data_IF_889116845309
#
_entry.id   IF_889116845309
#
_cell.length_a   1.000
_cell.length_b   1.000
_cell.length_c   1.000
_cell.angle_alpha   90.00
_cell.angle_beta   90.00
_cell.angle_gamma   90.00
#
_symmetry.space_group_name_H-M   'P 1'
#
loop_
_entity.id
_entity.type
_entity.pdbx_description
1 polymer ?
#
# COMPACT_ATOMS: atom_id res chain seq x y z
N UNK A 1 47.20 -42.60 -63.96
CA UNK A 1 47.40 -42.94 -62.22
C UNK A 1 46.49 -42.60 -61.21
N UNK A 2 45.98 -43.74 -60.62
CA UNK A 2 44.57 -44.08 -59.86
C UNK A 2 45.29 -43.72 -58.57
N UNK A 3 44.98 -42.88 -57.64
CA UNK A 3 45.39 -42.54 -56.45
C UNK A 3 44.26 -43.65 -55.26
N UNK A 4 44.86 -44.85 -54.56
CA UNK A 4 43.74 -45.25 -54.01
C UNK A 4 43.69 -44.29 -52.60
N UNK A 5 42.50 -44.57 -51.97
CA UNK A 5 42.91 -43.57 -50.91
C UNK A 5 42.70 -45.00 -50.09
N UNK A 6 42.63 -44.90 -48.90
CA UNK A 6 42.99 -45.53 -47.80
C UNK A 6 41.68 -45.80 -47.15
N UNK A 7 41.43 -46.86 -46.80
CA UNK A 7 40.15 -47.30 -46.07
C UNK A 7 40.15 -47.14 -44.69
N UNK A 8 41.06 -46.42 -44.09
CA UNK A 8 41.88 -46.28 -42.89
C UNK A 8 41.19 -45.22 -42.18
N UNK A 9 40.67 -43.69 -42.82
CA UNK A 9 40.01 -42.64 -42.80
C UNK A 9 38.04 -42.61 -42.18
N UNK A 10 37.65 -43.50 -43.07
CA UNK A 10 36.55 -43.72 -43.16
C UNK A 10 35.87 -44.90 -41.73
N UNK A 11 36.99 -45.72 -41.15
CA UNK A 11 36.63 -46.04 -39.70
C UNK A 11 37.03 -45.11 -38.40
N UNK A 12 37.90 -44.21 -38.81
CA UNK A 12 37.94 -43.34 -37.28
C UNK A 12 36.74 -42.22 -37.44
N UNK A 13 35.76 -41.68 -38.19
CA UNK A 13 34.78 -40.82 -38.53
C UNK A 13 33.50 -41.80 -37.83
N UNK A 14 33.80 -43.07 -38.29
CA UNK A 14 32.35 -44.04 -38.00
C UNK A 14 32.42 -44.33 -36.35
N UNK A 15 33.54 -44.06 -36.09
CA UNK A 15 34.15 -44.30 -34.75
C UNK A 15 33.54 -42.82 -33.82
N UNK A 16 33.41 -41.95 -34.19
CA UNK A 16 33.57 -40.43 -33.57
C UNK A 16 32.08 -40.39 -33.84
N UNK A 17 31.16 -40.53 -34.56
CA UNK A 17 30.26 -40.22 -35.18
C UNK A 17 28.95 -41.26 -33.69
N UNK A 18 30.01 -42.67 -33.56
CA UNK A 18 28.81 -43.20 -32.62
C UNK A 18 29.59 -43.14 -31.34
N UNK A 19 30.19 -42.53 -30.49
CA UNK A 19 30.71 -41.72 -29.59
C UNK A 19 30.13 -40.91 -29.53
N UNK A 20 29.95 -39.75 -30.25
CA UNK A 20 28.87 -38.59 -29.91
C UNK A 20 27.32 -38.97 -30.06
N UNK A 21 26.96 -39.75 -30.79
CA UNK A 21 25.88 -40.13 -30.62
C UNK A 21 25.07 -40.88 -29.22
N UNK A 22 26.34 -41.61 -28.93
CA UNK A 22 26.12 -42.18 -27.19
C UNK A 22 26.70 -40.91 -26.52
N UNK A 23 26.97 -40.50 -26.53
CA UNK A 23 27.45 -38.84 -25.24
C UNK A 23 26.02 -38.20 -25.38
N UNK A 24 25.29 -38.31 -26.66
CA UNK A 24 23.99 -37.56 -26.36
C UNK A 24 22.92 -38.01 -25.91
N UNK A 25 23.04 -39.32 -26.06
CA UNK A 25 22.08 -40.38 -25.59
C UNK A 25 22.40 -40.46 -23.81
N UNK A 26 23.28 -40.42 -23.58
CA UNK A 26 23.74 -40.09 -21.66
C UNK A 26 23.17 -38.88 -21.25
N UNK A 27 23.47 -37.74 -21.99
CA UNK A 27 22.70 -36.51 -21.44
C UNK A 27 21.34 -36.37 -21.28
N UNK A 28 20.53 -37.06 -21.77
CA UNK A 28 18.88 -36.96 -21.82
C UNK A 28 18.31 -37.65 -20.66
N UNK A 29 18.85 -37.99 -19.73
CA UNK A 29 18.31 -39.28 -18.64
C UNK A 29 18.53 -38.56 -17.37
N UNK A 30 19.20 -37.36 -16.90
CA UNK A 30 18.89 -36.57 -15.60
C UNK A 30 18.40 -35.31 -15.69
N UNK A 31 17.35 -35.03 -16.32
CA UNK A 31 16.85 -33.85 -16.22
C UNK A 31 15.94 -34.84 -14.88
N UNK A 32 16.17 -34.26 -13.57
CA UNK A 32 15.47 -34.24 -12.48
C UNK A 32 14.55 -33.60 -12.62
N UNK A 33 12.94 -33.68 -12.82
CA UNK A 33 12.06 -33.24 -12.33
C UNK A 33 12.32 -32.79 -10.91
N UNK A 34 12.64 -31.77 -10.60
CA UNK A 34 12.94 -30.65 -9.73
C UNK A 34 11.35 -30.43 -8.90
N UNK A 35 10.83 -31.91 -8.74
CA UNK A 35 8.91 -31.67 -7.99
C UNK A 35 9.48 -30.54 -7.42
N UNK A 36 8.35 -29.58 -8.30
CA UNK A 36 8.13 -27.92 -7.31
C UNK A 36 7.93 -28.35 -6.03
N UNK A 37 8.87 -28.23 -5.42
CA UNK A 37 8.81 -28.02 -4.04
C UNK A 37 7.75 -26.90 -3.91
N UNK A 38 6.57 -27.20 -3.12
CA UNK A 38 5.49 -25.64 -2.91
C UNK A 38 6.78 -24.82 -2.28
N UNK A 39 6.48 -24.12 -3.34
CA UNK A 39 7.62 -22.70 -2.46
C UNK A 39 6.52 -22.13 -1.92
N UNK A 40 7.00 -22.42 -0.31
CA UNK A 40 6.30 -21.81 1.06
C UNK A 40 7.34 -20.41 0.93
N UNK A 41 7.78 -19.56 -0.25
CA UNK A 41 8.23 -18.92 -0.30
C UNK A 41 7.68 -17.14 0.19
N UNK A 42 8.39 -16.61 0.67
CA UNK A 42 7.62 -15.04 0.89
C UNK A 42 7.20 -14.36 -0.29
N UNK A 43 7.66 -14.73 -1.37
CA UNK A 43 6.44 -14.39 -2.74
C UNK A 43 5.42 -15.02 -2.83
N UNK A 44 4.96 -15.69 -2.59
CA UNK A 44 3.60 -16.27 -2.58
C UNK A 44 2.91 -15.11 -1.61
N UNK A 45 3.32 -15.20 -0.18
CA UNK A 45 2.67 -14.07 0.46
C UNK A 45 2.53 -12.78 0.00
N UNK A 46 3.75 -12.72 -0.74
CA UNK A 46 3.90 -11.17 -1.06
C UNK A 46 3.02 -10.77 -2.05
N UNK A 47 2.54 -11.54 -3.05
CA UNK A 47 2.02 -11.40 -4.35
C UNK A 47 0.38 -11.67 -3.61
N UNK A 48 0.08 -12.15 -2.60
CA UNK A 48 -1.38 -12.27 -2.16
C UNK A 48 -1.72 -11.02 -1.54
N UNK A 49 -0.49 -10.32 -1.09
CA UNK A 49 -0.82 -9.35 -0.24
C UNK A 49 -1.26 -8.15 -1.50
N UNK A 50 0.01 -8.25 -2.54
CA UNK A 50 -0.80 -7.16 -3.53
C UNK A 50 -1.74 -7.38 -4.03
N UNK A 51 -2.30 -8.51 -4.40
CA UNK A 51 -3.36 -9.11 -4.87
C UNK A 51 -5.14 -8.65 -3.91
N UNK A 52 -4.79 -8.91 -2.26
CA UNK A 52 -5.73 -8.14 -1.48
C UNK A 52 -5.81 -6.55 -1.39
N UNK A 53 -4.65 -6.08 -1.71
CA UNK A 53 -4.77 -4.46 -1.91
C UNK A 53 -4.92 -3.97 -3.47
N UNK A 54 -5.07 -5.06 -4.64
CA UNK A 54 -4.93 -4.13 -5.74
C UNK A 54 -6.35 -4.85 -5.91
N UNK A 55 -7.37 -6.23 -5.67
CA UNK A 55 -8.31 -6.43 -5.90
C UNK A 55 -9.64 -5.60 -6.20
N UNK A 56 -10.68 -5.37 -7.12
CA UNK A 56 -11.53 -4.73 -6.86
C UNK A 56 -12.13 -5.13 -5.62
N UNK A 57 -12.33 -3.95 -5.18
CA UNK A 57 -13.51 -3.77 -3.68
C UNK A 57 -14.80 -3.86 -3.68
N UNK A 58 -15.63 -4.57 -3.22
CA UNK A 58 -17.19 -4.35 -3.39
C UNK A 58 -17.46 -2.45 -3.20
N UNK A 59 -18.61 -2.24 -3.65
CA UNK A 59 -18.50 -0.68 -3.69
C UNK A 59 -19.67 -0.73 -2.00
N UNK A 60 -18.94 0.28 -0.91
CA UNK A 60 -19.38 0.28 -0.16
C UNK A 60 -20.92 0.74 0.17
N UNK A 61 -21.43 0.11 1.25
CA UNK A 61 -22.92 0.89 1.68
C UNK A 61 -22.84 2.08 2.64
N UNK A 62 -23.19 2.76 1.97
CA UNK A 62 -22.89 4.44 2.35
C UNK A 62 -24.09 4.95 3.96
N UNK A 63 -23.39 5.31 4.82
CA UNK A 63 -24.39 5.20 6.15
C UNK A 63 -25.53 6.79 5.59
N UNK A 64 -25.66 7.42 5.10
CA UNK A 64 -26.82 8.25 4.47
C UNK A 64 -26.75 9.46 5.76
N UNK A 65 -25.38 9.77 6.41
CA UNK A 65 -25.54 10.47 7.63
C UNK A 65 -25.53 11.83 7.06
N UNK A 66 -26.93 12.41 7.37
CA UNK A 66 -26.72 14.06 7.48
C UNK A 66 -25.45 15.11 7.63
N UNK A 67 -24.90 14.61 8.64
CA UNK A 67 -23.20 15.21 9.14
C UNK A 67 -22.63 15.53 8.41
N UNK A 68 -22.86 15.02 7.12
CA UNK A 68 -21.30 14.66 6.27
C UNK A 68 -22.89 15.27 4.48
N UNK A 69 -21.71 16.30 4.06
CA UNK A 69 -22.11 16.47 2.37
C UNK A 69 -21.16 16.50 2.06
N UNK A 70 -20.99 15.34 0.98
CA UNK A 70 -20.05 15.19 -0.07
C UNK A 70 -20.24 16.63 -1.24
N UNK A 71 -19.05 17.31 -1.30
CA UNK A 71 -18.86 18.60 -1.83
C UNK A 71 -19.29 18.53 -3.51
N UNK A 72 -18.51 17.10 -4.21
CA UNK A 72 -18.12 16.30 -4.90
C UNK A 72 -17.27 17.33 -6.05
N UNK A 73 -16.18 17.58 -5.31
CA UNK A 73 -15.43 18.56 -5.83
C UNK A 73 -13.80 18.24 -5.35
N UNK A 74 -14.06 16.61 -4.96
CA UNK A 74 -13.23 16.00 -3.98
C UNK A 74 -13.01 16.48 -2.13
N UNK A 75 -13.85 16.91 -1.83
CA UNK A 75 -14.02 16.87 -0.25
C UNK A 75 -15.30 17.05 0.36
N UNK A 76 -14.97 16.86 1.57
CA UNK A 76 -16.82 16.60 2.89
C UNK A 76 -16.50 17.71 3.38
N UNK A 77 -17.65 17.92 3.85
CA UNK A 77 -18.24 18.61 4.68
C UNK A 77 -18.59 18.08 5.69
N UNK A 78 -17.62 18.75 6.95
CA UNK A 78 -18.47 18.08 8.45
C UNK A 78 -19.42 19.38 9.13
N UNK A 79 -20.81 19.40 8.82
CA UNK A 79 -21.32 20.18 9.28
C UNK A 79 -21.81 20.41 10.62
N UNK A 80 -21.44 19.22 11.16
CA UNK A 80 -21.60 19.49 12.99
C UNK A 80 -20.51 19.86 13.45
N UNK A 81 -18.81 19.59 12.68
CA UNK A 81 -17.79 20.44 14.00
C UNK A 81 -17.26 21.59 12.53
N UNK A 82 -18.06 22.03 11.30
CA UNK A 82 -17.75 22.82 10.88
C UNK A 82 -16.25 22.58 10.26
N UNK A 83 -15.84 21.47 9.71
CA UNK A 83 -14.77 20.94 9.56
C UNK A 83 -14.83 20.73 7.81
N UNK A 84 -13.94 21.14 7.03
CA UNK A 84 -13.96 20.77 5.29
C UNK A 84 -12.72 19.59 5.44
N UNK A 85 -12.78 18.24 5.16
CA UNK A 85 -11.94 17.03 4.75
C UNK A 85 -11.83 16.45 3.42
N UNK A 86 -10.56 16.56 2.84
CA UNK A 86 -10.00 15.49 1.95
C UNK A 86 -10.82 14.55 1.62
N UNK A 87 -11.50 14.43 1.18
CA UNK A 87 -12.30 12.91 0.25
C UNK A 87 -11.12 11.94 0.35
N UNK A 88 -10.21 11.78 -0.05
CA UNK A 88 -9.35 10.77 -0.25
C UNK A 88 -8.11 10.81 0.49
N UNK A 89 -7.64 9.85 1.61
CA UNK A 89 -6.45 10.24 1.82
C UNK A 89 -5.29 10.03 1.38
N UNK A 90 -3.99 10.07 1.76
CA UNK A 90 -2.73 10.18 1.15
C UNK A 90 -1.86 9.01 0.49
N UNK A 91 -3.08 7.64 1.52
CA UNK A 91 -2.63 6.43 0.48
C UNK A 91 -3.57 6.02 -0.87
N UNK A 92 -5.00 6.24 -0.52
CA UNK A 92 -5.97 6.60 -1.55
C UNK A 92 -5.49 7.16 -3.28
N UNK A 93 -4.48 7.85 -2.76
CA UNK A 93 -3.75 8.95 -3.83
C UNK A 93 -2.76 8.40 -4.49
N UNK A 94 -1.90 8.15 -3.32
CA UNK A 94 -0.47 8.07 -4.09
C UNK A 94 -0.05 6.98 -4.00
N UNK A 95 -0.49 6.02 -3.14
CA UNK A 95 -0.56 4.19 -2.88
C UNK A 95 0.56 4.14 -2.04
N UNK A 96 0.81 4.98 -0.95
CA UNK A 96 1.91 4.80 -0.25
C UNK A 96 1.92 5.25 1.04
N UNK A 97 2.68 4.74 2.22
CA UNK A 97 2.74 4.87 3.34
C UNK A 97 3.66 6.21 3.05
N UNK A 98 3.35 7.32 4.25
CA UNK A 98 4.19 8.48 4.47
C UNK A 98 4.76 8.59 6.00
N UNK A 99 5.71 9.14 6.35
CA UNK A 99 6.18 9.67 7.49
C UNK A 99 5.56 10.70 8.13
N UNK A 100 5.55 11.60 8.99
CA UNK A 100 5.76 12.51 8.87
C UNK A 100 5.21 14.21 8.02
N UNK A 101 6.99 13.87 8.14
CA UNK A 101 7.51 15.12 7.23
C UNK A 101 6.90 15.23 5.84
N UNK A 102 6.94 13.50 4.85
CA UNK A 102 6.41 13.62 3.85
C UNK A 102 4.96 13.99 4.01
N UNK A 103 4.42 13.84 4.88
CA UNK A 103 2.89 14.20 5.50
C UNK A 103 2.45 15.76 5.05
N UNK A 104 3.19 16.44 6.25
CA UNK A 104 3.76 18.02 5.86
C UNK A 104 3.50 18.04 4.05
N UNK A 105 4.78 17.91 3.30
CA UNK A 105 4.86 17.90 2.28
C UNK A 105 4.00 17.66 1.30
N UNK A 106 3.11 16.85 1.55
CA UNK A 106 1.84 16.37 0.71
C UNK A 106 0.75 17.40 0.81
N UNK A 107 0.56 17.95 2.41
CA UNK A 107 -0.45 19.01 2.62
C UNK A 107 0.06 20.19 1.87
N UNK A 108 1.48 20.67 1.63
CA UNK A 108 2.07 21.81 1.58
C UNK A 108 1.72 21.76 -0.31
N UNK A 109 1.95 20.79 -1.09
CA UNK A 109 1.38 20.64 -2.40
C UNK A 109 -0.20 20.77 -2.68
N UNK A 110 -0.50 20.29 -1.88
CA UNK A 110 -2.18 20.44 -1.93
C UNK A 110 -2.63 22.13 -2.27
N UNK A 111 -2.20 22.67 -1.34
CA UNK A 111 -2.17 24.42 -0.76
C UNK A 111 -1.72 24.54 -2.07
N UNK A 112 -0.16 24.85 -2.77
CA UNK A 112 0.16 24.93 -4.00
C UNK A 112 -1.01 24.83 -5.15
N UNK A 113 -1.35 23.54 -5.01
CA UNK A 113 -2.66 23.52 -6.31
C UNK A 113 -3.77 23.80 -6.24
N UNK A 114 -3.60 24.66 -5.08
CA UNK A 114 -5.28 25.27 -4.62
C UNK A 114 -6.37 23.78 -5.00
N UNK A 115 -6.14 22.99 -4.32
CA UNK A 115 -7.04 21.94 -4.02
C UNK A 115 -8.46 22.44 -3.65
N UNK A 116 -9.35 22.01 -4.79
CA UNK A 116 -11.16 22.36 -4.95
C UNK A 116 -11.33 23.78 -4.10
N UNK A 117 -9.89 24.93 -5.24
CA UNK A 117 -9.79 25.96 -4.65
C UNK A 117 -9.42 26.86 -3.44
N UNK A 118 -8.71 25.91 -2.27
CA UNK A 118 -8.61 26.64 -1.28
C UNK A 118 -7.10 26.08 -1.40
N UNK A 119 -6.17 27.46 -0.42
CA UNK A 119 -4.88 26.98 0.12
C UNK A 119 -4.52 27.05 1.18
N UNK A 120 -5.43 26.24 2.37
CA UNK A 120 -5.56 27.07 4.05
C UNK A 120 -4.99 25.02 4.46
N UNK A 121 -4.91 23.97 3.46
CA UNK A 121 -5.30 23.28 3.91
C UNK A 121 -4.03 22.52 5.22
N UNK A 122 -4.11 21.76 5.94
CA UNK A 122 -3.19 21.06 6.95
C UNK A 122 -3.51 19.75 7.65
N UNK A 123 -2.31 19.63 8.62
CA UNK A 123 -2.60 18.16 8.90
C UNK A 123 -3.49 18.54 10.33
N UNK A 124 -4.70 17.14 10.60
CA UNK A 124 -5.59 17.73 11.52
C UNK A 124 -4.67 17.66 12.84
N UNK A 125 -5.49 18.12 13.89
CA UNK A 125 -5.37 17.98 15.36
C UNK A 125 -6.15 16.42 15.84
N UNK A 126 -5.13 15.79 16.91
CA UNK A 126 -6.00 14.40 17.10
C UNK A 126 -7.11 15.01 17.58
N UNK A 127 -7.96 15.90 18.17
CA UNK A 127 -9.15 16.25 18.50
C UNK A 127 -9.92 16.36 17.30
N UNK A 128 -10.10 16.90 16.15
CA UNK A 128 -10.07 16.83 14.92
C UNK A 128 -10.02 15.54 14.17
N UNK A 129 -9.11 14.94 14.20
CA UNK A 129 -9.14 13.40 13.58
C UNK A 129 -10.28 12.27 14.44
N UNK A 130 -10.18 12.76 16.07
CA UNK A 130 -11.20 12.11 16.38
C UNK A 130 -12.68 11.81 16.48
N UNK A 131 -12.92 13.43 15.66
CA UNK A 131 -14.31 13.29 15.29
C UNK A 131 -14.61 12.51 14.37
N UNK A 132 -14.29 11.97 13.52
CA UNK A 132 -14.21 11.42 12.30
C UNK A 132 -13.98 9.45 13.02
N UNK A 133 -13.82 9.59 14.20
CA UNK A 133 -13.96 7.94 14.81
C UNK A 133 -15.58 7.86 15.31
N UNK A 134 -15.90 6.81 14.86
CA UNK A 134 -17.45 6.18 15.05
C UNK A 134 -17.16 5.20 15.28
N UNK A 135 -17.96 4.27 16.05
CA UNK A 135 -17.07 3.20 16.86
C UNK A 135 -18.40 2.21 16.40
N UNK A 136 -20.11 2.25 15.86
CA UNK A 136 -20.83 2.24 15.38
C UNK A 136 -20.80 1.94 13.80
N UNK A 137 -19.84 2.65 13.63
CA UNK A 137 -19.51 2.72 11.88
C UNK A 137 -18.36 1.97 11.62
N UNK A 138 -18.25 1.55 10.19
CA UNK A 138 -16.90 1.00 10.11
C UNK A 138 -16.72 0.60 8.10
N UNK A 139 -15.71 0.76 8.23
CA UNK A 139 -14.78 0.26 6.58
C UNK A 139 -14.35 -0.57 6.66
N UNK A 140 -13.95 -1.85 5.74
CA UNK A 140 -13.33 -2.77 5.51
C UNK A 140 -12.06 -2.26 5.43
N UNK A 141 -10.93 -3.05 6.37
CA UNK A 141 -9.19 -2.40 5.74
C UNK A 141 -8.27 -3.95 5.65
N UNK A 142 -8.14 -3.93 4.90
CA UNK A 142 -7.57 -5.26 3.89
C UNK A 142 -5.91 -4.78 4.06
N UNK A 143 -5.20 -5.52 5.39
CA UNK A 143 -4.24 -5.27 5.51
C UNK A 143 -3.39 -7.19 5.98
N UNK A 144 -2.87 -7.38 4.84
CA UNK A 144 -1.81 -8.43 4.57
C UNK A 144 -2.88 -9.44 4.06
N UNK A 145 -2.96 -10.36 5.15
CA UNK A 145 -3.93 -11.55 4.92
C UNK A 145 -5.12 -11.28 6.62
N UNK A 146 -5.33 -10.39 6.75
CA UNK A 146 -6.41 -9.81 8.20
C UNK A 146 -7.29 -8.84 7.33
N UNK A 147 -8.72 -9.07 7.94
CA UNK A 147 -9.22 -8.00 7.39
C UNK A 147 -9.52 -7.08 8.75
N UNK A 148 -9.53 -6.21 9.11
CA UNK A 148 -9.68 -5.29 10.20
C UNK A 148 -11.02 -4.14 9.77
N UNK A 149 -11.34 -3.68 11.00
CA UNK A 149 -12.53 -2.20 10.64
C UNK A 149 -11.62 -1.17 10.97
N UNK A 150 -12.13 0.08 10.33
CA UNK A 150 -11.83 1.60 10.46
C UNK A 150 -13.17 1.83 10.76
N UNK A 151 -13.08 2.41 12.13
CA UNK A 151 -13.88 2.82 12.33
C UNK A 151 -14.50 4.43 12.00
N UNK A 152 -15.15 4.71 11.29
CA UNK A 152 -15.62 5.58 10.33
C UNK A 152 -16.54 5.65 9.25
N UNK A 153 -16.97 6.89 9.11
CA UNK A 153 -18.21 7.06 8.09
C UNK A 153 -17.94 6.18 6.28
N UNK A 154 -18.75 5.36 5.99
CA UNK A 154 -17.79 4.95 4.90
C UNK A 154 -17.90 5.66 3.65
N UNK A 155 -18.42 7.16 3.63
CA UNK A 155 -18.55 8.41 3.01
C UNK A 155 -17.05 8.46 2.51
N UNK A 156 -16.04 8.15 3.52
CA UNK A 156 -14.84 8.74 3.37
C UNK A 156 -14.33 7.09 1.85
N UNK A 157 -14.71 6.55 1.69
CA UNK A 157 -14.28 5.54 0.95
C UNK A 157 -13.19 4.47 1.46
N UNK A 158 -12.92 3.53 0.97
CA UNK A 158 -11.56 2.41 1.38
C UNK A 158 -10.74 3.66 1.80
N UNK A 159 -10.24 3.77 3.20
CA UNK A 159 -9.25 4.73 3.86
C UNK A 159 -8.49 3.82 4.67
N UNK A 160 -7.39 4.20 4.96
CA UNK A 160 -5.94 3.70 5.91
C UNK A 160 -6.98 3.75 7.51
N UNK A 161 -5.90 2.92 7.76
CA UNK A 161 -6.37 3.19 9.45
C UNK A 161 -6.08 4.12 10.16
N UNK A 162 -4.75 4.68 9.67
CA UNK A 162 -3.86 5.30 10.62
C UNK A 162 -3.41 6.86 10.21
N UNK A 163 -3.69 7.81 10.88
CA UNK A 163 -3.79 8.95 10.36
C UNK A 163 -2.63 10.08 11.07
N UNK A 164 -1.30 10.67 9.90
CA UNK A 164 -0.99 11.43 10.98
C UNK A 164 -1.48 12.89 11.50
N UNK A 165 -1.24 13.63 13.16
CA UNK A 165 -2.06 14.61 13.16
C UNK A 165 -0.66 15.70 13.10
N UNK A 166 -1.25 17.34 13.44
CA UNK A 166 -0.11 18.30 13.71
C UNK A 166 0.69 18.11 14.68
N UNK A 167 0.29 17.31 15.25
CA UNK A 167 1.19 17.29 16.98
C UNK A 167 2.19 16.96 17.30
N UNK A 168 3.35 17.60 17.34
CA UNK A 168 4.56 17.06 17.84
C UNK A 168 4.42 16.51 19.43
N UNK A 169 5.19 15.56 19.28
CA UNK A 169 6.27 15.42 20.73
C UNK A 169 8.03 15.03 21.37
N UNK A 170 8.64 16.28 21.52
CA UNK A 170 9.34 16.11 21.79
C UNK A 170 10.07 16.69 20.02
N UNK A 171 11.40 16.53 19.59
CA UNK A 171 11.96 16.56 18.59
C UNK A 171 12.09 15.61 17.67
N UNK A 172 11.96 14.23 17.67
CA UNK A 172 11.94 13.51 17.07
C UNK A 172 10.26 12.79 16.63
N UNK A 173 9.33 12.85 17.56
CA UNK A 173 7.83 12.05 17.45
C UNK A 173 7.04 12.84 17.17
N UNK A 174 6.08 11.98 16.56
CA UNK A 174 4.46 13.20 16.12
C UNK A 174 3.42 11.94 16.80
N UNK A 175 2.43 12.27 17.00
CA UNK A 175 1.51 11.54 17.09
C UNK A 175 0.27 11.30 15.90
N UNK A 176 -0.08 9.94 15.84
CA UNK A 176 -1.09 9.47 14.74
C UNK A 176 -2.62 8.88 15.62
N UNK A 177 -3.52 8.82 15.05
CA UNK A 177 -4.72 8.12 15.25
C UNK A 177 -4.95 6.92 14.80
N UNK A 178 -5.20 5.90 15.38
CA UNK A 178 -5.61 4.48 14.71
C UNK A 178 -7.11 4.62 15.09
N UNK A 179 -7.28 4.16 13.73
CA UNK A 179 -8.67 4.17 13.53
C UNK A 179 -9.35 2.77 13.69
N UNK A 180 -8.84 1.58 14.23
CA UNK A 180 -9.31 0.48 14.46
C UNK A 180 -9.30 0.67 15.88
N UNK A 181 -9.21 1.49 16.79
CA UNK A 181 -9.53 1.73 18.17
C UNK A 181 -9.85 2.86 19.08
N UNK A 182 -9.70 3.71 18.11
CA UNK A 182 -9.59 5.56 18.02
C UNK A 182 -8.54 5.65 18.92
N UNK A 183 -7.73 5.48 19.04
CA UNK A 183 -6.12 5.32 19.95
C UNK A 183 -5.00 6.18 19.53
N UNK A 184 -4.60 7.37 20.12
CA UNK A 184 -3.49 8.04 20.02
C UNK A 184 -2.27 7.40 19.93
N UNK A 185 -1.13 7.41 19.37
CA UNK A 185 0.19 7.05 19.14
C UNK A 185 1.14 7.72 18.94
N UNK A 186 2.38 7.44 19.79
CA UNK A 186 3.80 8.25 19.06
C UNK A 186 4.39 7.51 17.76
N UNK A 187 5.03 8.18 17.19
CA UNK A 187 5.88 7.19 15.94
C UNK A 187 6.60 8.66 16.06
N UNK A 188 8.00 8.08 15.43
CA UNK A 188 9.17 8.80 14.89
C UNK A 188 8.90 9.53 13.60
N UNK A 189 8.69 10.65 13.21
CA UNK A 189 8.77 11.92 12.20
C UNK A 189 9.48 11.37 10.80
N UNK A 190 10.78 10.54 11.05
CA UNK A 190 11.81 10.81 9.86
C UNK A 190 11.11 8.77 10.09
N UNK A 191 10.65 8.27 10.14
CA UNK A 191 10.38 6.91 9.78
C UNK A 191 10.67 6.71 8.09
N UNK A 192 11.67 5.03 7.86
CA UNK A 192 11.92 5.33 6.43
C UNK A 192 10.37 5.08 5.72
N UNK A 193 10.12 5.89 4.64
CA UNK A 193 9.13 5.39 3.67
C UNK A 193 8.78 4.44 3.40
N UNK A 194 8.15 3.27 3.53
CA UNK A 194 7.49 1.79 2.77
C UNK A 194 8.67 1.36 3.41
N UNK A 195 8.65 0.82 5.02
CA UNK A 195 9.66 -0.01 5.86
C UNK A 195 8.54 -1.06 6.45
N UNK A 196 8.41 -1.69 6.48
CA UNK A 196 7.32 -2.91 7.20
C UNK A 196 7.79 -2.52 8.36
N UNK A 197 6.27 -3.32 8.62
CA UNK A 197 6.22 -2.69 10.34
C UNK A 197 7.41 -3.59 11.39
N UNK A 198 7.22 -2.27 12.20
CA UNK A 198 8.62 -2.06 12.98
C UNK A 198 9.40 -0.70 13.41
N UNK A 199 9.53 -0.24 12.65
CA UNK A 199 10.15 1.29 12.40
C UNK A 199 9.80 2.24 11.91
N UNK A 200 8.66 2.16 10.77
CA UNK A 200 7.67 3.21 10.19
C UNK A 200 6.15 2.93 10.52
N UNK A 201 6.17 4.06 11.00
CA UNK A 201 4.32 4.18 11.12
C UNK A 201 3.88 4.25 9.87
N UNK A 202 2.58 3.12 9.64
CA UNK A 202 1.70 2.70 8.45
C UNK A 202 0.71 3.76 8.37
N UNK A 203 1.14 5.66 8.61
CA UNK A 203 0.05 6.32 8.58
C UNK A 203 0.43 7.11 7.39
N UNK A 204 -1.03 7.79 7.23
CA UNK A 204 -1.31 8.56 6.22
C UNK A 204 -1.70 9.73 6.34
N UNK A 205 -2.10 10.64 5.57
CA UNK A 205 -2.85 12.14 6.16
C UNK A 205 -3.98 12.03 5.68
N UNK A 206 -4.95 12.62 5.72
CA UNK A 206 -6.31 13.04 5.42
C UNK A 206 -6.09 14.56 5.72
N UNK A 207 -6.17 15.51 4.23
CA UNK A 207 -5.81 17.16 5.32
C UNK A 207 -7.44 17.37 5.60
N UNK A 208 -7.16 18.45 6.51
CA UNK A 208 -8.44 18.97 7.15
C UNK A 208 -8.24 20.91 6.80
N UNK A 209 -9.26 21.21 6.79
CA UNK A 209 -9.68 22.95 7.01
C UNK A 209 -10.27 23.39 8.09
N UNK A 210 -10.54 24.75 7.99
CA UNK A 210 -11.66 24.98 9.04
C UNK A 210 -10.87 25.25 9.98
N UNK A 211 -12.00 25.42 11.21
CA UNK A 211 -11.67 25.44 12.63
C UNK A 211 -13.04 24.82 13.12
N UNK A 212 -12.74 24.14 14.30
CA UNK A 212 -13.50 22.84 14.63
C UNK A 212 -14.35 23.78 15.81
N UNK A 213 -15.79 23.59 15.68
CA UNK A 213 -16.25 24.42 16.53
C UNK A 213 -16.39 23.29 17.69
N UNK A 214 -16.93 24.31 18.45
CA UNK A 214 -17.16 23.55 20.40
C UNK A 214 -18.75 22.96 19.81
N UNK A 215 -18.56 21.82 20.01
CA UNK A 215 -19.61 21.13 19.96
C UNK A 215 -20.69 21.27 21.69
#
# INVERSE_FOLDING_TARGET
VVHRIHSDELNFFWFFFVLMTFSIAMFRTEQMVFADEPSYGSDSLFENQIRSMTAPKPPLKLSGDPRYRNNQDGTITDLKHGLMWKLQDSYQEKKEWTNWEAAQLYVEEKNKQKFAGHNDWRLPTRKELLTLYEEDKSIPWFYYWTTNEVHMDPIFGYTSCCFWTSEEHKDQFAWHINFLRGEAYLSIKKGKKNQAAGSASLSVVRPVRGVLKAG
#
